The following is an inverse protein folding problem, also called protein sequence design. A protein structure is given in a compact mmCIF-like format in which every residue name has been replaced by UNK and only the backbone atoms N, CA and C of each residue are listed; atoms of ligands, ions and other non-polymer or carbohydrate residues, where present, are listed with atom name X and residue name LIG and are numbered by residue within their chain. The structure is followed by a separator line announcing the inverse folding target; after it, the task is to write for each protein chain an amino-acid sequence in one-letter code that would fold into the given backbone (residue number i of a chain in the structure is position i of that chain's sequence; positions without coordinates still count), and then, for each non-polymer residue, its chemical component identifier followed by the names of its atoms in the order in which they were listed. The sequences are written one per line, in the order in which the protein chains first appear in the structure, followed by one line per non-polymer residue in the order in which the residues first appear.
data_IF_451528604038
#
_entry.id   IF_451528604038
#
_cell.length_a   1.000
_cell.length_b   1.000
_cell.length_c   1.000
_cell.angle_alpha   90.00
_cell.angle_beta   90.00
_cell.angle_gamma   90.00
#
_symmetry.space_group_name_H-M   'P 1'
#
loop_
_entity.id
_entity.type
_entity.pdbx_description
1 polymer ?
#
# COMPACT_ATOMS: atom_id res chain seq x y z
N UNK A 1 -36.55 -7.37 64.20
CA UNK A 1 -35.37 -6.93 63.86
C UNK A 1 -34.73 -6.95 62.61
N UNK A 2 -34.75 -6.41 62.12
CA UNK A 2 -34.25 -5.77 60.23
C UNK A 2 -33.25 -6.85 59.74
N UNK A 3 -33.29 -7.40 58.70
CA UNK A 3 -32.65 -7.81 56.96
C UNK A 3 -32.39 -6.69 56.61
N UNK A 4 -30.76 -6.70 56.47
CA UNK A 4 -30.44 -5.82 55.08
C UNK A 4 -29.02 -5.85 54.80
N UNK A 5 -28.22 -6.19 53.75
CA UNK A 5 -27.07 -5.83 53.43
C UNK A 5 -26.51 -6.91 52.92
N UNK A 6 -27.05 -7.10 51.48
CA UNK A 6 -26.45 -7.56 50.36
C UNK A 6 -26.44 -7.18 48.53
N UNK A 7 -26.55 -6.01 49.27
CA UNK A 7 -27.01 -5.09 47.44
C UNK A 7 -25.54 -4.35 46.81
N UNK A 8 -24.51 -4.21 47.36
CA UNK A 8 -23.71 -3.20 47.31
C UNK A 8 -22.64 -3.59 46.41
N UNK A 9 -21.89 -4.76 46.15
CA UNK A 9 -21.07 -5.67 45.56
C UNK A 9 -21.46 -5.86 43.70
N UNK A 10 -22.22 -5.95 43.05
CA UNK A 10 -22.65 -6.41 41.81
C UNK A 10 -22.71 -4.82 40.92
N UNK A 11 -23.17 -4.21 41.68
CA UNK A 11 -23.46 -2.61 40.97
C UNK A 11 -22.21 -1.85 41.09
N UNK A 12 -20.97 -2.38 41.65
CA UNK A 12 -19.74 -2.00 41.47
C UNK A 12 -18.89 -2.54 40.40
N UNK A 13 -19.16 -3.87 40.24
CA UNK A 13 -18.67 -4.53 39.00
C UNK A 13 -18.83 -4.36 37.48
N UNK A 14 -20.33 -3.91 37.92
CA UNK A 14 -20.98 -3.14 36.33
C UNK A 14 -20.73 -1.96 36.22
N UNK A 15 -20.94 -0.88 36.72
CA UNK A 15 -20.00 0.02 36.71
C UNK A 15 -18.41 -0.10 36.49
N UNK A 16 -17.90 -0.36 36.80
CA UNK A 16 -16.39 -0.77 36.30
C UNK A 16 -16.41 -1.37 34.80
N UNK A 17 -17.29 -2.41 34.54
CA UNK A 17 -17.01 -2.94 32.94
C UNK A 17 -17.34 -2.28 32.19
N UNK A 18 -18.59 -1.41 32.76
CA UNK A 18 -18.77 0.18 31.94
C UNK A 18 -17.86 1.05 31.50
N UNK A 19 -17.27 1.82 32.52
CA UNK A 19 -15.98 2.42 32.68
C UNK A 19 -14.80 2.01 32.00
N UNK A 20 -14.64 0.47 32.03
CA UNK A 20 -13.31 -0.27 31.19
C UNK A 20 -13.88 -0.03 30.15
N UNK A 21 -14.98 -0.69 29.75
CA UNK A 21 -15.75 -0.85 27.82
C UNK A 21 -15.47 0.87 27.02
N UNK A 22 -15.54 1.88 28.39
CA UNK A 22 -15.97 3.40 27.52
C UNK A 22 -14.40 3.39 27.76
N UNK A 23 -13.46 3.29 28.33
CA UNK A 23 -12.06 3.52 28.13
C UNK A 23 -11.29 3.11 27.03
N UNK A 24 -11.99 1.88 26.71
CA UNK A 24 -11.18 0.87 25.69
C UNK A 24 -11.76 1.40 24.36
N UNK A 25 -13.22 1.85 24.17
CA UNK A 25 -13.83 2.36 23.12
C UNK A 25 -13.40 3.89 22.32
N UNK A 26 -12.86 4.74 23.81
CA UNK A 26 -12.02 5.98 23.13
C UNK A 26 -10.59 5.95 22.54
N UNK A 27 -9.49 4.94 22.87
CA UNK A 27 -8.32 4.06 22.40
C UNK A 27 -8.18 3.73 21.14
N UNK A 28 -9.46 3.32 20.35
CA UNK A 28 -9.84 2.85 18.94
C UNK A 28 -8.74 3.72 18.02
N UNK A 29 -7.79 3.62 17.90
CA UNK A 29 -7.11 4.14 16.42
C UNK A 29 -7.56 4.95 15.80
N UNK A 30 -7.36 6.26 15.31
CA UNK A 30 -7.68 7.27 14.47
C UNK A 30 -7.90 6.91 13.07
N UNK A 31 -8.83 6.68 12.85
CA UNK A 31 -8.77 5.91 11.37
C UNK A 31 -8.03 6.92 10.37
N UNK A 32 -6.88 6.85 9.46
CA UNK A 32 -6.48 7.76 8.75
C UNK A 32 -7.25 7.88 7.64
N UNK A 33 -7.88 9.05 7.46
CA UNK A 33 -8.19 9.28 6.26
C UNK A 33 -7.49 9.88 5.37
N UNK A 34 -7.19 9.68 4.23
CA UNK A 34 -6.95 10.42 3.03
C UNK A 34 -7.17 11.50 2.51
N UNK A 35 -6.34 12.62 2.50
CA UNK A 35 -6.84 14.08 2.03
C UNK A 35 -7.35 14.10 0.90
N UNK A 36 -8.41 14.96 0.34
CA UNK A 36 -8.86 15.37 -0.67
C UNK A 36 -8.09 15.07 -1.61
N UNK A 37 -8.35 14.63 -2.70
CA UNK A 37 -7.41 14.82 -4.17
C UNK A 37 -7.23 16.08 -4.96
N UNK A 38 -8.27 17.45 -4.50
CA UNK A 38 -7.88 18.83 -4.50
C UNK A 38 -7.25 19.31 -4.15
N UNK A 39 -6.33 18.55 -2.95
CA UNK A 39 -5.07 19.43 -1.62
C UNK A 39 -3.92 18.33 -1.92
N UNK A 40 -3.72 18.02 -2.96
CA UNK A 40 -3.00 16.94 -3.60
C UNK A 40 -2.11 17.98 -4.16
N UNK A 41 -0.56 17.65 -3.70
CA UNK A 41 0.43 18.29 -4.54
C UNK A 41 0.22 17.86 -6.11
N UNK A 42 1.42 18.48 -7.09
CA UNK A 42 1.42 18.07 -8.18
C UNK A 42 1.85 16.59 -8.09
N UNK A 43 1.62 15.56 -8.97
CA UNK A 43 2.42 14.14 -8.97
C UNK A 43 3.61 14.76 -9.39
N UNK A 44 4.80 14.06 -8.52
CA UNK A 44 5.88 13.91 -9.02
C UNK A 44 6.31 12.21 -9.66
N UNK A 45 6.95 12.49 -10.81
CA UNK A 45 7.76 11.69 -11.67
C UNK A 45 8.65 11.58 -12.36
N UNK A 46 9.13 9.99 -12.24
CA UNK A 46 10.82 9.64 -12.73
C UNK A 46 10.40 9.01 -13.63
N UNK A 47 12.09 8.46 -13.65
CA UNK A 47 12.21 6.90 -14.35
C UNK A 47 13.77 6.80 -14.04
N UNK A 48 13.93 5.55 -14.03
CA UNK A 48 15.43 5.08 -13.75
C UNK A 48 15.77 4.02 -14.45
N UNK A 49 16.77 4.24 -15.22
CA UNK A 49 17.13 3.24 -16.35
C UNK A 49 17.82 2.15 -15.66
N UNK A 50 17.05 0.60 -15.78
CA UNK A 50 17.59 -0.52 -15.48
C UNK A 50 18.63 -1.37 -16.47
N UNK A 51 18.08 -1.02 -17.53
CA UNK A 51 19.10 -1.44 -18.81
C UNK A 51 18.84 -1.08 -20.21
N UNK A 52 19.35 -1.45 -20.96
CA UNK A 52 18.85 -0.70 -22.29
C UNK A 52 17.58 -0.85 -22.83
N UNK A 53 17.20 -2.17 -22.06
CA UNK A 53 15.53 -2.25 -22.70
C UNK A 53 14.23 -2.38 -21.61
N UNK A 54 15.13 -1.91 -19.94
CA UNK A 54 13.66 -1.79 -19.12
C UNK A 54 14.11 -0.55 -18.13
N UNK A 55 13.22 0.04 -17.51
CA UNK A 55 13.27 1.15 -16.54
C UNK A 55 12.18 0.94 -15.46
N UNK A 56 12.37 1.26 -14.38
CA UNK A 56 11.37 1.82 -13.22
C UNK A 56 11.03 3.14 -13.92
N UNK A 57 9.66 2.73 -13.51
CA UNK A 57 8.80 4.44 -13.72
C UNK A 57 7.89 4.55 -12.72
N UNK A 58 8.73 5.80 -12.03
CA UNK A 58 8.10 6.07 -10.32
C UNK A 58 6.83 7.26 -11.23
N UNK A 59 5.59 7.38 -9.69
CA UNK A 59 4.79 8.33 -9.62
C UNK A 59 4.61 8.61 -8.23
N UNK A 60 4.38 9.41 -7.53
CA UNK A 60 3.87 9.85 -6.02
C UNK A 60 3.19 11.21 -5.83
N UNK A 61 2.34 10.64 -5.28
CA UNK A 61 1.50 12.17 -4.67
C UNK A 61 1.78 12.63 -3.37
N UNK A 62 1.91 13.67 -2.80
CA UNK A 62 2.01 14.35 -1.59
C UNK A 62 1.12 14.87 -1.12
N UNK A 63 1.56 15.51 0.37
CA UNK A 63 0.32 16.23 0.86
C UNK A 63 1.57 16.44 1.74
N UNK A 64 1.36 17.90 2.39
CA UNK A 64 2.28 18.55 3.05
C UNK A 64 3.77 18.12 3.04
N UNK A 65 4.02 17.58 2.08
CA UNK A 65 5.36 16.81 2.08
C UNK A 65 5.50 15.57 2.84
N UNK A 66 4.26 14.85 2.60
CA UNK A 66 4.27 13.46 3.25
C UNK A 66 3.83 12.72 1.80
N UNK A 67 4.32 11.05 1.51
CA UNK A 67 3.78 10.79 0.39
C UNK A 67 2.31 9.93 0.83
N UNK A 68 1.26 10.30 -0.17
CA UNK A 68 -0.02 9.44 0.20
C UNK A 68 -0.49 8.44 -0.77
N UNK A 69 0.16 8.76 -1.52
CA UNK A 69 -0.22 7.67 -3.23
C UNK A 69 1.45 7.29 -3.82
N UNK A 70 1.56 6.11 -4.20
CA UNK A 70 2.60 6.07 -5.12
C UNK A 70 2.72 4.84 -6.19
N UNK A 71 2.70 5.11 -7.22
CA UNK A 71 2.80 3.91 -8.54
C UNK A 71 4.64 3.58 -8.77
N UNK A 72 4.76 2.02 -8.91
CA UNK A 72 5.90 1.90 -9.24
C UNK A 72 6.19 0.89 -10.21
N UNK A 73 6.44 1.35 -11.49
CA UNK A 73 6.51 0.57 -12.69
C UNK A 73 7.51 -0.17 -13.41
N UNK A 74 7.73 -1.48 -13.27
CA UNK A 74 8.82 -2.31 -13.61
C UNK A 74 8.43 -1.82 -15.40
N UNK A 75 9.05 -1.23 -16.19
CA UNK A 75 8.99 -1.13 -17.57
C UNK A 75 9.97 -1.55 -18.29
N UNK A 76 9.48 -2.68 -19.71
CA UNK A 76 10.00 -3.15 -20.42
C UNK A 76 9.64 -2.30 -21.76
N UNK A 77 10.68 -1.97 -22.91
CA UNK A 77 10.59 -1.42 -24.34
C UNK A 77 10.27 -2.42 -24.91
N UNK A 78 9.36 -1.69 -25.96
CA UNK A 78 8.58 -2.69 -26.97
C UNK A 78 8.71 -1.69 -28.56
N UNK A 79 8.32 -1.80 -29.38
CA UNK A 79 8.78 -2.02 -30.86
C UNK A 79 8.02 -0.07 -30.70
N UNK A 80 6.82 0.10 -30.29
CA UNK A 80 6.52 1.30 -30.04
C UNK A 80 5.92 2.26 -28.70
N UNK A 81 6.02 1.11 -27.46
CA UNK A 81 5.98 2.08 -26.24
C UNK A 81 6.96 1.08 -24.98
N UNK A 82 6.75 1.98 -23.82
CA UNK A 82 6.75 0.73 -22.90
C UNK A 82 5.61 0.15 -22.37
N UNK A 83 6.20 -0.83 -21.97
CA UNK A 83 4.84 -2.01 -21.47
C UNK A 83 5.61 -2.52 -20.13
N UNK A 84 4.44 -2.26 -18.71
CA UNK A 84 4.62 -2.78 -17.83
C UNK A 84 4.42 -4.23 -17.91
N UNK A 85 5.88 -4.61 -16.84
CA UNK A 85 5.49 -6.49 -16.71
C UNK A 85 5.27 -6.83 -15.32
N UNK A 86 5.62 -5.34 -14.23
CA UNK A 86 5.09 -5.73 -13.18
C UNK A 86 5.26 -3.97 -12.45
N UNK A 87 4.39 -4.35 -11.31
CA UNK A 87 3.77 -2.55 -11.15
C UNK A 87 3.11 -2.77 -9.24
N UNK A 88 3.67 -2.22 -8.52
CA UNK A 88 2.75 -2.18 -7.21
C UNK A 88 2.23 -0.32 -7.03
N UNK A 89 1.34 -0.28 -6.48
CA UNK A 89 0.62 0.92 -6.08
C UNK A 89 0.19 0.85 -5.21
N UNK A 90 0.04 2.39 -4.70
CA UNK A 90 -0.90 2.05 -3.18
C UNK A 90 -2.76 2.84 -3.82
N UNK A 91 -3.36 2.16 -3.55
CA UNK A 91 -4.97 2.44 -3.93
C UNK A 91 -6.04 1.43 -3.15
N UNK A 92 -6.79 2.22 -2.88
CA UNK A 92 -7.92 2.49 -2.02
C UNK A 92 -7.87 1.46 -0.95
N UNK A 93 -6.88 2.35 0.17
CA UNK A 93 -6.16 2.10 1.26
C UNK A 93 -5.54 0.95 1.54
N UNK A 94 -4.85 0.43 0.31
CA UNK A 94 -4.05 -1.19 0.16
C UNK A 94 -2.70 -0.74 -0.60
N UNK A 95 -2.06 -1.64 -0.78
CA UNK A 95 -0.86 -1.63 -1.47
C UNK A 95 -1.43 -3.02 -1.80
N UNK A 96 -0.82 -2.94 -3.22
CA UNK A 96 -1.24 -3.58 -4.45
C UNK A 96 -0.41 -4.09 -5.25
N UNK A 97 -0.17 -5.40 -5.34
CA UNK A 97 1.02 -5.61 -5.95
C UNK A 97 0.58 -6.28 -7.74
N UNK A 98 0.83 -6.00 -8.73
CA UNK A 98 1.04 -6.59 -9.93
C UNK A 98 1.69 -7.49 -10.83
N UNK A 99 1.39 -8.06 -11.22
CA UNK A 99 2.19 -9.69 -12.01
C UNK A 99 1.69 -9.44 -13.54
N UNK A 100 1.96 -8.58 -14.09
CA UNK A 100 1.33 -8.33 -15.40
C UNK A 100 2.23 -9.38 -16.44
N UNK A 101 1.69 -10.25 -17.11
CA UNK A 101 2.50 -11.05 -18.04
C UNK A 101 1.40 -10.81 -19.63
N UNK A 102 1.78 -11.38 -20.47
CA UNK A 102 1.07 -11.20 -21.91
C UNK A 102 -0.67 -12.14 -21.61
N UNK A 103 -1.63 -10.72 -21.33
CA UNK A 103 -2.88 -10.59 -21.30
C UNK A 103 -3.91 -11.24 -19.86
N UNK A 104 -2.71 -11.03 -18.80
CA UNK A 104 -2.87 -11.36 -17.34
C UNK A 104 -2.45 -10.55 -16.57
N UNK A 105 -3.36 -10.10 -15.56
CA UNK A 105 -2.82 -9.00 -14.30
C UNK A 105 -3.45 -10.36 -13.15
N UNK A 106 -2.06 -10.77 -12.52
CA UNK A 106 -2.18 -10.92 -11.03
C UNK A 106 -2.25 -10.41 -9.94
N UNK A 107 -3.15 -10.10 -9.38
CA UNK A 107 -3.18 -9.09 -8.25
C UNK A 107 -3.09 -9.47 -6.92
N UNK A 108 -2.48 -9.10 -6.02
CA UNK A 108 -2.03 -9.87 -4.63
C UNK A 108 -2.12 -7.81 -3.78
N UNK A 109 -2.73 -8.00 -2.66
CA UNK A 109 -2.57 -6.98 -1.75
C UNK A 109 -1.87 -7.26 -0.46
N UNK A 110 -0.92 -6.75 -0.54
CA UNK A 110 0.00 -6.51 0.18
C UNK A 110 -0.12 -6.18 1.68
N UNK A 111 -0.59 -5.29 1.91
CA UNK A 111 -1.03 -4.75 3.24
C UNK A 111 -2.00 -3.34 3.41
N UNK A 112 -2.96 -3.51 4.20
CA UNK A 112 -2.91 -1.78 4.31
C UNK A 112 -2.81 -0.57 4.67
N UNK A 113 -2.88 0.48 4.55
CA UNK A 113 -2.46 1.15 4.42
C UNK A 113 -3.61 2.22 6.20
N UNK A 114 -2.47 2.16 7.07
CA UNK A 114 -3.22 2.53 8.20
C UNK A 114 -2.60 3.87 9.20
N UNK A 115 -1.76 4.87 7.13
CA UNK A 115 -1.30 6.44 7.85
C UNK A 115 0.05 6.61 6.44
N UNK A 116 0.27 7.66 6.44
CA UNK A 116 0.89 8.34 5.54
C UNK A 116 2.33 7.55 5.85
N UNK A 117 3.05 7.15 6.84
CA UNK A 117 3.74 6.23 7.19
C UNK A 117 3.56 4.94 6.66
N UNK A 118 2.72 4.46 6.84
CA UNK A 118 2.93 3.18 5.96
C UNK A 118 3.24 2.99 4.20
N UNK A 119 2.42 4.22 3.70
CA UNK A 119 2.63 4.69 2.36
C UNK A 119 4.08 5.13 2.31
N UNK A 120 4.88 6.02 2.70
CA UNK A 120 6.42 5.59 2.70
C UNK A 120 7.42 5.05 2.71
N UNK A 121 6.65 3.88 4.00
CA UNK A 121 7.41 2.89 4.06
C UNK A 121 7.51 1.60 3.14
N UNK A 122 6.26 1.61 2.37
CA UNK A 122 5.56 0.40 1.12
C UNK A 122 6.37 0.91 -0.05
N UNK A 123 6.17 2.32 -0.07
CA UNK A 123 7.12 2.87 -1.43
C UNK A 123 8.65 2.58 -1.03
N UNK A 124 9.09 2.80 0.08
CA UNK A 124 10.75 2.46 -0.18
C UNK A 124 10.83 0.91 -0.27
N UNK A 125 10.56 0.03 0.66
CA UNK A 125 10.20 -1.28 0.54
C UNK A 125 10.41 -2.04 -0.99
N UNK A 126 9.17 -1.50 -1.77
CA UNK A 126 8.77 -1.87 -2.98
C UNK A 126 9.93 -1.49 -3.85
N UNK A 127 10.32 0.05 -3.70
CA UNK A 127 11.15 0.43 -4.61
C UNK A 127 12.36 -0.24 -4.79
N UNK A 128 13.25 -0.59 -3.25
CA UNK A 128 14.21 -1.71 -2.90
C UNK A 128 13.87 -2.86 -3.71
N UNK A 129 13.18 -3.07 -3.55
CA UNK A 129 12.49 -4.92 -4.09
C UNK A 129 12.35 -4.59 -5.63
N UNK A 130 12.16 -3.53 -6.01
CA UNK A 130 11.81 -3.73 -7.54
C UNK A 130 13.77 -3.60 -8.31
N UNK A 131 14.16 -3.34 -7.08
CA UNK A 131 15.51 -2.75 -8.09
C UNK A 131 16.62 -3.85 -7.40
N UNK A 132 15.99 -4.81 -6.71
CA UNK A 132 16.93 -5.74 -5.93
C UNK A 132 16.58 -7.43 -7.03
N UNK A 133 15.66 -7.26 -7.79
CA UNK A 133 14.79 -8.20 -8.77
C UNK A 133 14.74 -7.76 -10.12
N UNK A 134 14.90 -7.00 -10.48
CA UNK A 134 14.27 -6.65 -12.35
C UNK A 134 15.30 -7.24 -12.80
N UNK A 135 16.58 -7.53 -12.86
CA UNK A 135 16.85 -8.38 -14.27
C UNK A 135 16.40 -9.90 -13.91
N UNK A 136 16.61 -10.67 -12.73
CA UNK A 136 15.45 -11.85 -13.24
C UNK A 136 14.16 -11.67 -13.42
N UNK A 137 13.17 -10.61 -13.35
CA UNK A 137 12.19 -10.59 -13.92
C UNK A 137 12.19 -9.95 -15.69
N UNK A 138 13.07 -9.51 -15.99
CA UNK A 138 13.64 -9.57 -17.00
C UNK A 138 13.30 -10.16 -18.16
N UNK A 139 14.44 -10.85 -17.69
CA UNK A 139 14.67 -12.66 -18.15
C UNK A 139 13.58 -13.81 -17.83
N UNK A 140 12.27 -13.69 -16.78
CA UNK A 140 11.62 -14.18 -17.34
C UNK A 140 10.50 -14.02 -18.13
N UNK A 141 10.37 -12.87 -18.68
CA UNK A 141 9.49 -12.00 -20.22
C UNK A 141 10.05 -12.21 -21.04
N UNK A 142 11.86 -12.36 -20.87
CA UNK A 142 12.75 -12.53 -22.08
C UNK A 142 12.56 -14.31 -22.41
N UNK A 143 12.49 -15.01 -21.80
CA UNK A 143 12.55 -16.39 -22.15
C UNK A 143 11.11 -17.22 -22.55
N UNK A 144 10.53 -15.94 -22.49
CA UNK A 144 8.88 -16.64 -23.52
C UNK A 144 8.91 -15.53 -24.52
N UNK A 145 10.08 -15.29 -25.28
CA UNK A 145 10.60 -15.04 -26.62
C UNK A 145 10.75 -16.60 -27.41
N UNK A 146 9.67 -16.90 -27.99
CA UNK A 146 9.89 -17.67 -29.33
C UNK A 146 7.92 -17.45 -30.36
N UNK A 147 8.46 -16.76 -30.62
CA UNK A 147 7.48 -16.44 -32.13
C UNK A 147 7.03 -14.99 -32.88
N UNK A 148 8.31 -14.90 -33.25
CA UNK A 148 7.74 -13.65 -34.69
C UNK A 148 6.39 -14.23 -35.14
N UNK A 149 6.15 -13.18 -35.40
CA UNK A 149 4.46 -13.51 -36.77
C UNK A 149 4.41 -11.94 -37.16
#
# INVERSE_FOLDING_TARGET
MGRSGKFSRRNDREARRAAQQQMDANDAPAIWERPPKEEWDPPSEFSVALSATSRLFVRTNNYRGKCIDFAICHQVGGPYRWRDIFRVDSSHDTVHRHDLTRGTDQRETIESINGPLTVDRQYTEQYDFMLATWEQREREQGDGRVDER
#
